data_IF_464152044092
#
_entry.id   IF_464152044092
#
_cell.length_a   1.000
_cell.length_b   1.000
_cell.length_c   1.000
_cell.angle_alpha   90.00
_cell.angle_beta   90.00
_cell.angle_gamma   90.00
#
_symmetry.space_group_name_H-M   'P 1'
#
loop_
_entity.id
_entity.type
_entity.pdbx_description
1 polymer ?
#
# COMPACT_ATOMS: atom_id res chain seq x y z
N UNK A 1 -12.59 -1.11 -5.60
CA UNK A 1 -12.64 -2.44 -5.58
C UNK A 1 -13.24 -3.38 -4.94
N UNK A 2 -14.28 -4.19 -5.13
CA UNK A 2 -14.65 -5.03 -4.12
C UNK A 2 -14.37 -6.67 -4.50
N UNK A 3 -13.50 -7.03 -5.19
CA UNK A 3 -12.87 -8.63 -5.17
C UNK A 3 -11.05 -8.57 -4.69
N UNK A 4 -11.04 -9.49 -3.83
CA UNK A 4 -9.35 -10.03 -3.36
C UNK A 4 -8.73 -11.23 -3.79
N UNK A 5 -8.08 -11.36 -4.27
CA UNK A 5 -7.25 -12.71 -4.39
C UNK A 5 -6.55 -12.88 -2.59
N UNK A 6 -6.65 -14.12 -2.33
CA UNK A 6 -6.51 -14.66 -1.00
C UNK A 6 -5.30 -15.93 -1.30
N UNK A 7 -4.05 -16.01 -0.87
CA UNK A 7 -3.15 -17.29 -0.70
C UNK A 7 -3.02 -17.71 0.34
N UNK A 8 -3.99 -18.83 0.72
CA UNK A 8 -4.19 -19.36 2.10
C UNK A 8 -3.50 -21.23 2.35
N UNK A 9 -2.95 -20.93 3.75
CA UNK A 9 -2.48 -21.75 3.64
C UNK A 9 -3.33 -23.05 4.22
N UNK A 10 -2.60 -24.47 3.81
CA UNK A 10 -3.94 -25.63 4.37
C UNK A 10 -4.35 -25.39 5.69
N UNK A 11 -3.70 -25.08 6.74
CA UNK A 11 -4.23 -24.40 8.14
C UNK A 11 -5.56 -23.91 8.02
N UNK A 12 -5.59 -22.76 7.31
CA UNK A 12 -6.37 -21.70 7.48
C UNK A 12 -7.72 -22.19 6.55
N UNK A 13 -7.34 -22.90 5.35
CA UNK A 13 -8.55 -23.59 4.49
C UNK A 13 -9.21 -24.28 5.40
N UNK A 14 -9.00 -24.68 6.99
CA UNK A 14 -9.59 -25.21 7.55
C UNK A 14 -10.14 -25.16 8.70
N UNK A 15 -10.31 -23.87 8.78
CA UNK A 15 -10.96 -22.48 9.06
C UNK A 15 -12.06 -21.31 8.64
N UNK A 16 -11.28 -21.83 6.76
CA UNK A 16 -12.25 -20.67 6.27
C UNK A 16 -14.11 -20.80 6.25
N UNK A 17 -14.63 -19.86 6.52
CA UNK A 17 -16.03 -20.13 5.99
C UNK A 17 -16.74 -21.68 4.96
N UNK A 18 -17.92 -21.83 5.25
CA UNK A 18 -18.36 -23.01 4.74
C UNK A 18 -18.73 -22.72 2.87
N UNK A 19 -18.39 -23.65 2.29
CA UNK A 19 -18.83 -22.79 0.55
C UNK A 19 -17.39 -22.27 0.15
N UNK A 20 -16.52 -21.69 0.90
CA UNK A 20 -15.60 -20.89 0.63
C UNK A 20 -14.65 -21.72 -0.77
N UNK A 21 -15.03 -21.15 -1.84
CA UNK A 21 -14.47 -21.84 -3.22
C UNK A 21 -12.68 -21.67 -3.41
N UNK A 22 -11.87 -22.77 -3.16
CA UNK A 22 -10.16 -23.17 -3.19
C UNK A 22 -9.90 -23.74 -4.02
N UNK A 23 -8.59 -23.20 -4.82
CA UNK A 23 -8.51 -24.53 -5.94
C UNK A 23 -6.76 -24.57 -5.11
N UNK A 24 -5.97 -25.59 -5.34
CA UNK A 24 -4.86 -25.92 -4.94
C UNK A 24 -3.96 -24.99 -5.70
N UNK A 25 -2.96 -24.22 -4.84
CA UNK A 25 -2.03 -23.08 -6.08
C UNK A 25 -0.90 -23.91 -6.22
N UNK A 26 -1.26 -24.65 -7.55
CA UNK A 26 -0.33 -25.77 -8.07
C UNK A 26 -0.13 -24.83 -10.01
N UNK A 27 0.64 -24.91 -10.21
CA UNK A 27 2.17 -25.54 -9.73
C UNK A 27 3.27 -24.34 -9.12
N UNK A 28 2.43 -23.23 -8.93
CA UNK A 28 2.93 -22.17 -8.29
C UNK A 28 3.39 -22.25 -6.96
N UNK A 29 2.62 -22.95 -6.33
CA UNK A 29 2.97 -22.89 -5.35
C UNK A 29 2.61 -24.27 -4.28
N UNK A 30 3.14 -25.19 -4.46
CA UNK A 30 2.84 -26.36 -3.02
C UNK A 30 2.52 -26.35 -1.63
N UNK A 31 1.47 -26.97 -1.54
CA UNK A 31 0.97 -26.75 0.04
C UNK A 31 0.18 -25.60 0.17
N UNK A 32 -0.35 -24.42 -1.02
CA UNK A 32 -1.29 -23.72 -0.61
C UNK A 32 -2.54 -24.01 -0.87
N UNK A 33 -3.21 -23.24 -1.35
CA UNK A 33 -4.64 -22.84 -1.98
C UNK A 33 -4.69 -21.45 -2.27
N UNK A 34 -5.39 -21.51 -3.08
CA UNK A 34 -5.81 -19.87 -3.99
C UNK A 34 -7.36 -20.05 -3.66
N UNK A 35 -8.03 -18.88 -2.99
CA UNK A 35 -9.46 -18.03 -3.75
C UNK A 35 -9.49 -16.76 -4.15
N UNK A 36 -10.56 -16.92 -4.85
CA UNK A 36 -11.07 -15.58 -5.03
C UNK A 36 -12.66 -14.69 -4.73
N UNK A 37 -12.65 -13.94 -3.74
CA UNK A 37 -13.68 -13.71 -3.50
C UNK A 37 -14.06 -12.10 -3.44
N UNK A 38 -15.31 -11.63 -3.18
CA UNK A 38 -16.13 -10.64 -3.61
C UNK A 38 -16.55 -9.75 -2.49
N UNK A 39 -16.40 -8.74 -1.94
CA UNK A 39 -17.25 -8.07 -1.12
C UNK A 39 -18.30 -7.51 -1.73
N UNK A 40 -19.98 -8.37 -1.78
CA UNK A 40 -21.32 -8.21 -1.89
C UNK A 40 -21.53 -7.13 -1.71
N UNK A 41 -21.30 -6.55 -0.97
CA UNK A 41 -21.79 -5.36 0.15
C UNK A 41 -21.34 -4.23 -0.64
N UNK A 42 -20.16 -4.22 -1.08
CA UNK A 42 -19.34 -3.15 -1.57
C UNK A 42 -19.47 -2.86 -2.90
N UNK A 43 -20.00 -3.87 -3.94
CA UNK A 43 -19.90 -4.16 -5.22
C UNK A 43 -21.13 -3.14 -5.62
N UNK A 44 -21.00 -2.39 -6.97
CA UNK A 44 -21.83 -1.18 -7.15
C UNK A 44 -22.80 -1.84 -8.40
N UNK A 45 -22.52 -3.14 -8.77
CA UNK A 45 -23.28 -4.09 -9.83
C UNK A 45 -23.31 -3.18 -11.00
N UNK A 46 -21.85 -2.69 -11.28
CA UNK A 46 -21.55 -2.19 -12.89
C UNK A 46 -21.27 -2.91 -13.57
N UNK A 47 -20.94 -4.28 -13.74
CA UNK A 47 -20.77 -5.26 -14.77
C UNK A 47 -19.29 -5.17 -15.23
N UNK A 48 -18.54 -4.53 -15.33
CA UNK A 48 -16.65 -3.87 -15.76
C UNK A 48 -16.56 -5.37 -15.17
N UNK A 49 -15.95 -5.74 -14.86
CA UNK A 49 -15.40 -7.39 -14.07
C UNK A 49 -16.02 -8.40 -15.21
N UNK A 50 -17.36 -8.55 -15.27
CA UNK A 50 -17.74 -9.53 -16.07
C UNK A 50 -18.31 -8.97 -17.51
N UNK A 51 -18.11 -7.72 -18.18
CA UNK A 51 -17.52 -7.54 -19.08
C UNK A 51 -16.13 -7.74 -19.63
N UNK A 52 -15.54 -7.56 -19.37
CA UNK A 52 -14.14 -6.94 -19.30
C UNK A 52 -13.51 -9.24 -19.08
N UNK A 53 -13.83 -9.72 -18.59
CA UNK A 53 -13.58 -11.12 -17.87
C UNK A 53 -13.15 -11.91 -19.27
N UNK A 54 -11.61 -12.03 -19.44
CA UNK A 54 -10.63 -12.97 -20.81
C UNK A 54 -11.39 -14.57 -20.98
N UNK A 55 -12.45 -14.72 -20.08
CA UNK A 55 -12.37 -16.18 -20.11
C UNK A 55 -13.75 -16.67 -21.13
N UNK A 56 -13.74 -17.88 -22.19
CA UNK A 56 -14.48 -18.32 -23.33
C UNK A 56 -15.87 -18.14 -22.95
N UNK A 57 -16.15 -18.75 -21.24
CA UNK A 57 -17.11 -18.91 -21.12
C UNK A 57 -17.66 -17.74 -19.88
N UNK A 58 -16.87 -16.42 -19.96
CA UNK A 58 -17.01 -15.66 -18.45
C UNK A 58 -17.03 -16.12 -17.31
N UNK A 59 -16.24 -16.19 -16.68
CA UNK A 59 -15.97 -16.95 -15.31
C UNK A 59 -16.69 -15.97 -14.39
N UNK A 60 -17.22 -15.00 -14.85
CA UNK A 60 -17.76 -13.90 -13.77
C UNK A 60 -19.16 -13.40 -14.60
N UNK A 61 -19.98 -13.60 -13.77
CA UNK A 61 -21.79 -13.09 -13.88
C UNK A 61 -22.01 -12.30 -12.72
N UNK A 62 -23.11 -12.14 -13.18
CA UNK A 62 -23.99 -10.41 -12.43
C UNK A 62 -24.83 -11.18 -12.01
N UNK A 63 -25.03 -11.97 -10.62
CA UNK A 63 -26.13 -12.19 -10.05
C UNK A 63 -26.69 -11.65 -9.22
N UNK A 64 -28.27 -11.60 -8.43
CA UNK A 64 -28.61 -10.36 -7.31
C UNK A 64 -28.01 -10.54 -6.01
N UNK A 65 -27.96 -9.83 -5.69
CA UNK A 65 -27.55 -9.14 -4.21
C UNK A 65 -27.93 -10.25 -3.31
N UNK A 66 -29.38 -10.54 -3.21
CA UNK A 66 -29.86 -11.25 -2.08
C UNK A 66 -29.10 -13.10 -1.77
N UNK A 67 -29.03 -13.30 -3.31
CA UNK A 67 -28.51 -14.75 -3.56
C UNK A 67 -27.25 -14.82 -3.59
N UNK A 68 -25.87 -13.86 -3.18
CA UNK A 68 -25.11 -13.79 -2.70
C UNK A 68 -24.30 -13.13 -1.53
N UNK A 69 -25.50 -12.62 -0.67
CA UNK A 69 -25.09 -12.56 1.20
C UNK A 69 -23.92 -13.00 1.23
N UNK A 70 -24.04 -14.59 1.57
CA UNK A 70 -23.06 -15.50 1.97
C UNK A 70 -21.37 -14.72 1.52
N UNK A 71 -21.22 -14.45 0.35
CA UNK A 71 -19.74 -14.45 -0.03
C UNK A 71 -18.99 -13.37 0.61
N UNK A 72 -19.95 -12.47 1.31
CA UNK A 72 -19.01 -11.29 2.29
C UNK A 72 -18.33 -12.06 3.40
N UNK A 73 -18.83 -13.13 3.85
CA UNK A 73 -18.27 -14.00 5.29
C UNK A 73 -16.95 -13.97 4.39
N UNK A 74 -16.90 -15.11 3.61
CA UNK A 74 -15.61 -15.38 2.35
C UNK A 74 -14.84 -14.26 2.01
N UNK A 75 -15.32 -13.44 1.84
CA UNK A 75 -14.19 -12.05 1.44
C UNK A 75 -13.69 -11.49 2.54
N UNK A 76 -14.37 -11.14 3.43
CA UNK A 76 -13.79 -11.07 4.73
C UNK A 76 -13.02 -11.67 5.94
N UNK A 77 -12.86 -13.09 5.52
CA UNK A 77 -12.09 -13.90 6.08
C UNK A 77 -11.39 -13.93 4.77
N UNK A 78 -10.61 -13.93 3.84
CA UNK A 78 -9.65 -13.96 2.87
C UNK A 78 -8.93 -12.69 3.10
N UNK A 79 -9.49 -11.64 3.39
CA UNK A 79 -9.19 -9.93 3.50
C UNK A 79 -8.19 -9.64 5.05
N UNK A 80 -8.57 -10.65 6.03
CA UNK A 80 -8.42 -10.89 7.60
C UNK A 80 -6.57 -11.71 7.54
N UNK A 81 -6.66 -12.43 6.37
CA UNK A 81 -5.24 -12.85 6.27
C UNK A 81 -4.10 -11.93 6.23
N UNK A 82 -3.09 -12.64 6.20
CA UNK A 82 -1.62 -11.84 6.30
C UNK A 82 -0.98 -12.43 5.07
N UNK A 83 -0.15 -11.16 4.38
CA UNK A 83 0.57 -11.44 3.44
C UNK A 83 1.24 -12.52 3.68
N UNK A 84 2.19 -13.34 2.58
CA UNK A 84 2.82 -14.31 2.75
C UNK A 84 4.18 -14.54 1.99
N UNK A 85 5.20 -14.14 3.16
CA UNK A 85 6.69 -13.42 2.52
C UNK A 85 7.00 -15.01 1.41
N UNK A 86 6.61 -16.13 1.27
CA UNK A 86 6.98 -17.35 0.16
C UNK A 86 6.14 -16.75 -0.78
N UNK A 87 4.76 -15.94 -0.79
CA UNK A 87 3.87 -15.65 -1.97
C UNK A 87 4.86 -14.31 -2.61
N UNK A 88 5.31 -13.17 -1.69
CA UNK A 88 6.01 -12.08 -2.25
C UNK A 88 7.31 -12.41 -2.50
N UNK A 89 7.65 -13.57 -2.19
CA UNK A 89 9.21 -13.66 -2.91
C UNK A 89 8.86 -14.10 -4.42
N UNK A 90 8.11 -14.94 -4.72
CA UNK A 90 8.05 -15.83 -5.84
C UNK A 90 6.94 -14.79 -7.15
N UNK A 91 6.26 -13.96 -6.48
CA UNK A 91 5.60 -12.83 -7.21
C UNK A 91 5.96 -11.63 -6.98
N UNK A 92 6.57 -11.20 -7.97
CA UNK A 92 7.30 -9.80 -7.60
C UNK A 92 5.60 -8.96 -7.31
N UNK A 93 5.94 -7.69 -6.71
CA UNK A 93 4.98 -6.89 -6.57
C UNK A 93 5.09 -6.11 -7.71
N UNK A 94 6.14 -5.56 -8.48
CA UNK A 94 6.27 -5.18 -10.02
C UNK A 94 5.48 -5.48 -10.85
N UNK A 95 4.67 -6.72 -10.64
CA UNK A 95 3.65 -7.64 -11.65
C UNK A 95 2.14 -7.28 -11.27
N UNK A 96 1.54 -7.39 -12.74
CA UNK A 96 -0.16 -7.14 -12.24
C UNK A 96 -0.06 -8.32 -11.04
N UNK A 97 -0.02 -9.60 -11.69
CA UNK A 97 -0.37 -11.00 -10.11
C UNK A 97 -0.15 -10.57 -8.92
N UNK A 98 1.49 -10.17 -9.01
CA UNK A 98 1.72 -10.12 -7.86
C UNK A 98 1.37 -9.06 -6.84
N UNK A 99 1.10 -7.86 -7.53
CA UNK A 99 0.50 -6.91 -6.90
C UNK A 99 -1.12 -6.90 -6.33
N UNK A 100 -1.21 -7.32 -6.57
CA UNK A 100 -3.15 -8.76 -5.98
C UNK A 100 -2.76 -9.00 -4.85
N UNK A 101 -1.03 -9.78 -4.29
CA UNK A 101 -1.14 -10.16 -3.10
C UNK A 101 -0.90 -9.46 -2.19
N UNK A 102 -0.90 -8.17 -2.61
CA UNK A 102 -0.47 -6.88 -1.79
C UNK A 102 -1.38 -6.61 -0.79
N UNK A 103 -1.79 -6.15 0.45
CA UNK A 103 -2.64 -5.44 0.72
C UNK A 103 -2.95 -4.08 0.70
N UNK A 104 -4.14 -3.57 -0.12
CA UNK A 104 -4.53 -2.40 -0.40
C UNK A 104 -4.47 -1.49 0.32
N UNK A 105 -4.07 -0.42 0.32
CA UNK A 105 -4.50 0.71 1.17
C UNK A 105 -5.18 1.72 1.45
N UNK A 106 -5.93 1.14 -0.32
CA UNK A 106 -7.10 1.98 -0.70
C UNK A 106 -8.07 1.16 -1.22
N UNK A 107 -9.21 1.23 -0.68
CA UNK A 107 -10.97 0.66 -1.01
C UNK A 107 -12.06 0.91 -1.40
N UNK A 108 -12.95 0.76 -1.85
CA UNK A 108 -14.53 0.92 -1.83
C UNK A 108 -14.60 2.62 -1.92
N UNK A 109 -13.72 3.39 -2.91
CA UNK A 109 -13.96 4.69 -3.19
C UNK A 109 -15.33 4.93 -3.40
N UNK A 110 -15.57 5.68 -2.42
CA UNK A 110 -17.15 6.48 -3.74
C UNK A 110 -17.31 6.99 -4.99
N UNK A 111 -16.19 6.47 -5.79
CA UNK A 111 -16.09 7.54 -7.05
C UNK A 111 -17.21 6.41 -7.99
N UNK A 112 -17.37 6.72 -8.69
CA UNK A 112 -18.22 6.45 -10.09
C UNK A 112 -17.73 5.10 -10.93
N UNK A 113 -19.11 4.60 -11.14
CA UNK A 113 -18.94 3.01 -11.76
C UNK A 113 -17.92 2.85 -12.27
N UNK A 114 -17.22 1.93 -12.58
CA UNK A 114 -16.32 1.63 -13.83
C UNK A 114 -14.87 3.45 -13.70
N UNK A 115 -15.18 3.90 -12.62
CA UNK A 115 -14.04 4.79 -12.79
C UNK A 115 -12.30 4.33 -13.22
N UNK A 116 -11.85 4.86 -14.07
CA UNK A 116 -10.08 4.66 -14.25
C UNK A 116 -9.52 4.81 -13.60
N UNK A 117 -9.80 6.12 -12.86
CA UNK A 117 -8.45 6.57 -11.98
C UNK A 117 -8.08 5.60 -10.56
N UNK A 118 -9.27 5.31 -10.15
CA UNK A 118 -8.99 4.78 -8.51
C UNK A 118 -8.74 2.96 -8.62
N UNK A 119 -8.25 2.44 -9.49
CA UNK A 119 -7.72 0.99 -9.93
C UNK A 119 -6.04 1.71 -9.48
N UNK A 120 -5.58 2.78 -10.39
CA UNK A 120 -4.05 3.60 -10.01
C UNK A 120 -3.80 3.56 -8.59
N UNK A 121 -5.20 4.58 -8.10
CA UNK A 121 -4.20 5.16 -6.88
C UNK A 121 -4.89 3.40 -5.98
N UNK A 122 -5.44 2.34 -6.47
CA UNK A 122 -5.10 1.58 -5.29
C UNK A 122 -3.78 0.58 -5.51
N UNK A 123 -3.54 0.33 -6.97
CA UNK A 123 -2.17 0.05 -6.95
C UNK A 123 -0.73 0.84 -6.38
N UNK A 124 -0.84 2.13 -6.46
CA UNK A 124 0.33 2.64 -6.03
C UNK A 124 0.12 3.01 -4.49
N UNK A 125 -0.99 2.54 -3.21
CA UNK A 125 -1.32 2.16 -2.34
C UNK A 125 -0.78 0.84 -2.05
N UNK A 126 -0.40 -0.19 -2.67
CA UNK A 126 -0.41 -1.44 -2.55
C UNK A 126 1.00 -1.66 -2.84
N UNK A 127 2.01 -0.44 -3.60
CA UNK A 127 3.16 -0.68 -3.84
C UNK A 127 3.92 0.25 -2.47
N UNK A 128 3.48 1.43 -2.71
CA UNK A 128 3.88 2.44 -1.94
C UNK A 128 3.30 2.78 -0.22
N UNK A 129 2.13 2.70 -0.03
CA UNK A 129 1.46 2.98 0.89
C UNK A 129 2.02 3.13 2.45
N UNK A 130 2.73 2.74 2.75
CA UNK A 130 3.19 2.48 3.94
C UNK A 130 4.62 3.07 4.46
N UNK A 131 5.07 4.14 3.44
CA UNK A 131 5.64 5.05 3.15
C UNK A 131 5.39 6.45 2.36
N UNK A 132 3.84 6.75 1.76
CA UNK A 132 3.85 7.63 0.86
C UNK A 132 2.95 8.81 1.51
N UNK A 133 3.25 10.02 0.73
CA UNK A 133 2.78 11.37 1.11
C UNK A 133 1.86 11.41 -0.26
N UNK A 134 0.87 11.87 -0.40
CA UNK A 134 -0.29 12.42 -1.14
C UNK A 134 -0.25 13.77 -1.25
N UNK A 135 -0.12 14.93 -2.43
CA UNK A 135 -0.74 16.07 -2.43
C UNK A 135 -1.54 16.05 -3.37
N UNK A 136 -2.64 16.09 -3.25
CA UNK A 136 -3.90 15.95 -4.31
C UNK A 136 -4.67 17.06 -4.32
N UNK A 137 -5.06 17.47 -5.76
CA UNK A 137 -5.82 18.28 -6.11
C UNK A 137 -7.68 18.19 -6.18
N UNK A 138 -7.85 19.30 -5.68
CA UNK A 138 -9.17 19.33 -5.67
C UNK A 138 -10.19 19.10 -6.98
N UNK A 139 -11.07 17.71 -6.49
CA UNK A 139 -11.74 17.09 -7.91
C UNK A 139 -12.35 16.06 -7.51
N UNK A 140 -12.24 15.25 -8.22
CA UNK A 140 -13.09 13.85 -8.22
C UNK A 140 -11.81 12.89 -7.15
N UNK A 141 -10.65 13.12 -6.86
CA UNK A 141 -9.91 12.43 -5.84
C UNK A 141 -9.94 13.42 -4.01
N UNK A 142 -9.98 14.23 -4.55
CA UNK A 142 -10.64 15.08 -3.28
C UNK A 142 -11.86 14.96 -2.84
N UNK A 143 -13.03 14.56 -3.78
CA UNK A 143 -14.39 14.13 -3.19
C UNK A 143 -14.51 12.73 -2.95
N UNK A 144 -13.88 11.51 -3.25
CA UNK A 144 -13.74 10.10 -3.02
C UNK A 144 -12.65 9.85 -2.12
N UNK A 145 -11.70 10.85 -2.22
CA UNK A 145 -10.07 10.20 -1.25
C UNK A 145 -10.33 10.72 -0.02
N UNK A 146 -10.88 12.04 0.22
CA UNK A 146 -10.98 12.87 2.03
C UNK A 146 -12.17 13.59 2.31
N UNK A 147 -13.17 14.36 1.36
CA UNK A 147 -14.05 15.27 1.68
C UNK A 147 -15.46 14.53 1.58
N UNK A 148 -16.07 13.33 1.69
CA UNK A 148 -16.87 12.80 1.60
C UNK A 148 -16.63 12.14 3.84
N UNK A 149 -17.48 11.83 4.14
CA UNK A 149 -17.82 11.38 5.79
C UNK A 149 -16.81 9.99 5.98
N UNK A 150 -16.47 9.59 4.75
CA UNK A 150 -15.32 8.36 5.01
C UNK A 150 -14.28 8.46 4.28
N UNK A 151 -12.76 8.31 4.41
CA UNK A 151 -11.95 8.04 3.26
C UNK A 151 -11.74 6.65 2.81
N UNK A 152 -11.71 6.49 1.80
CA UNK A 152 -11.26 4.93 1.24
C UNK A 152 -10.21 4.46 1.73
N UNK A 153 -8.90 5.29 1.89
CA UNK A 153 -7.72 5.25 2.44
C UNK A 153 -7.56 4.75 4.06
N UNK A 154 -7.03 3.36 3.74
CA UNK A 154 -6.33 3.40 5.11
C UNK A 154 -4.76 2.57 5.68
N UNK A 155 -4.63 2.23 6.71
CA UNK A 155 -3.03 1.71 6.91
C UNK A 155 -3.45 0.35 7.29
N UNK A 156 -2.09 -0.15 7.35
CA UNK A 156 -1.81 -1.82 7.45
C UNK A 156 -1.68 -1.90 9.05
N UNK A 157 -1.44 -3.50 9.44
CA UNK A 157 -1.36 -3.92 10.73
C UNK A 157 0.07 -3.11 11.81
N UNK A 158 0.76 -2.40 10.68
CA UNK A 158 1.77 -1.62 11.57
C UNK A 158 1.25 -0.30 11.92
N UNK A 159 -0.14 0.02 11.65
CA UNK A 159 -0.38 1.14 11.48
C UNK A 159 0.21 2.51 10.55
N UNK A 160 0.66 2.11 9.87
CA UNK A 160 1.26 2.61 8.58
C UNK A 160 0.17 2.74 7.25
N UNK A 161 0.48 3.89 6.37
CA UNK A 161 -0.51 3.96 5.52
C UNK A 161 -0.26 5.27 5.13
N UNK A 162 -1.06 5.62 3.68
CA UNK A 162 -0.83 6.77 3.12
C UNK A 162 -0.79 8.19 3.98
N UNK A 163 -0.46 9.14 3.93
CA UNK A 163 -0.67 10.75 4.76
C UNK A 163 -1.01 11.60 3.23
N UNK A 164 -2.34 11.68 3.09
CA UNK A 164 -2.69 12.04 2.44
C UNK A 164 -3.53 13.89 2.93
N UNK A 165 -3.48 14.89 1.74
CA UNK A 165 -3.38 16.03 1.75
C UNK A 165 -4.22 16.79 0.98
N UNK A 166 -5.06 17.37 0.85
CA UNK A 166 -5.56 18.14 -0.05
C UNK A 166 -4.94 19.67 -0.41
N UNK A 167 -5.10 19.65 -1.89
CA UNK A 167 -4.58 21.47 -2.08
C UNK A 167 -5.81 21.61 -2.76
N UNK A 168 -5.57 23.02 -3.52
CA UNK A 168 -6.70 23.89 -4.34
C UNK A 168 -6.14 23.37 -5.67
N UNK A 169 -7.28 23.28 -6.97
CA UNK A 169 -7.12 22.78 -7.82
C UNK A 169 -5.75 23.50 -8.76
N UNK A 170 -5.64 24.90 -8.80
CA UNK A 170 -4.46 25.42 -9.57
C UNK A 170 -3.03 25.28 -8.41
N UNK A 171 -3.17 24.90 -7.54
CA UNK A 171 -1.66 24.84 -6.64
C UNK A 171 -0.94 23.68 -6.52
N UNK A 172 -1.75 22.44 -7.18
CA UNK A 172 -1.30 21.10 -6.22
C UNK A 172 0.19 21.16 -7.19
N UNK A 173 0.22 21.50 -7.60
CA UNK A 173 1.58 20.83 -8.41
C UNK A 173 3.07 21.36 -7.54
N UNK A 174 2.74 23.14 -7.17
CA UNK A 174 3.31 23.46 -6.51
C UNK A 174 3.24 22.85 -4.90
N UNK A 175 2.50 23.02 -4.31
CA UNK A 175 2.04 22.05 -3.14
C UNK A 175 2.52 20.75 -2.72
N UNK A 176 2.38 19.70 -3.92
CA UNK A 176 3.25 18.54 -3.42
C UNK A 176 4.74 18.48 -4.19
N UNK A 177 5.28 19.71 -4.44
CA UNK A 177 6.79 19.90 -4.97
C UNK A 177 7.51 20.44 -3.30
N UNK A 178 6.39 21.60 -3.22
CA UNK A 178 7.00 22.09 -1.71
C UNK A 178 6.95 20.98 -0.34
N UNK A 179 5.83 19.43 -0.44
CA UNK A 179 6.14 18.95 0.16
C UNK A 179 7.26 18.40 0.29
N UNK A 180 7.71 17.94 -1.03
CA UNK A 180 9.33 16.62 -1.82
C UNK A 180 10.23 17.64 -0.84
N UNK A 181 10.16 19.02 -1.09
CA UNK A 181 10.99 19.72 -0.77
C UNK A 181 11.29 19.83 0.88
N UNK A 182 10.55 19.90 1.25
CA UNK A 182 10.01 20.09 2.79
C UNK A 182 10.79 18.43 3.46
N UNK A 183 10.28 17.44 3.20
CA UNK A 183 11.01 16.13 3.14
C UNK A 183 12.07 15.94 3.36
N UNK A 184 12.64 16.10 1.84
CA UNK A 184 13.57 16.08 1.21
C UNK A 184 15.30 16.58 2.29
N UNK A 185 14.39 18.13 2.60
CA UNK A 185 15.58 18.82 3.86
C UNK A 185 15.63 18.38 4.75
N UNK A 186 14.62 18.10 5.44
CA UNK A 186 14.38 17.50 7.27
C UNK A 186 15.21 15.66 6.67
N UNK A 187 14.55 15.07 5.66
CA UNK A 187 15.69 13.91 5.71
C UNK A 187 17.44 13.93 5.86
N UNK A 188 17.35 14.80 4.67
CA UNK A 188 18.81 15.46 4.58
C UNK A 188 19.76 15.73 6.04
N UNK A 189 18.96 16.67 6.51
CA UNK A 189 19.35 17.02 8.12
C UNK A 189 19.52 15.87 9.11
N UNK A 190 18.55 14.49 8.89
CA UNK A 190 18.60 13.56 9.84
C UNK A 190 20.04 13.08 9.33
N UNK A 191 20.48 12.27 7.76
CA UNK A 191 21.05 11.76 7.38
C UNK A 191 22.81 12.68 7.47
N UNK A 192 22.64 13.60 7.77
CA UNK A 192 23.69 14.53 8.29
C UNK A 192 24.54 13.58 9.67
N UNK A 193 23.53 13.85 10.89
CA UNK A 193 23.43 13.79 12.04
C UNK A 193 24.10 11.99 11.71
N UNK A 194 23.59 11.33 11.18
CA UNK A 194 23.87 9.63 10.87
C UNK A 194 25.20 9.87 10.65
N UNK A 195 25.93 10.70 9.62
CA UNK A 195 27.03 10.17 9.11
C UNK A 195 28.24 10.89 10.47
N UNK A 196 28.14 12.08 10.80
CA UNK A 196 28.61 12.62 12.02
C UNK A 196 28.92 11.74 13.25
N UNK A 197 27.58 11.20 13.37
CA UNK A 197 27.76 9.98 14.72
C UNK A 197 28.44 8.86 13.81
N UNK A 198 28.68 8.03 12.64
CA UNK A 198 29.28 7.18 12.41
C UNK A 198 30.92 7.65 12.48
N UNK A 199 31.10 8.87 12.48
CA UNK A 199 32.78 9.52 12.43
C UNK A 199 33.08 9.05 13.99
N UNK A 200 32.02 9.50 14.89
CA UNK A 200 31.89 10.11 16.82
C UNK A 200 32.06 8.71 17.36
N UNK A 201 31.36 7.86 17.06
CA UNK A 201 30.97 6.40 17.73
C UNK A 201 32.41 5.56 17.59
N UNK A 202 32.46 4.83 18.78
CA UNK A 202 33.30 3.60 19.13
C UNK A 202 32.66 1.97 19.16
N UNK A 203 31.11 2.51 18.93
CA UNK A 203 30.44 1.46 18.66
C UNK A 203 29.99 0.44 17.72
N UNK A 204 30.40 -0.65 17.45
CA UNK A 204 30.70 -1.90 16.01
C UNK A 204 29.47 -1.66 16.01
N UNK A 205 28.20 -2.34 16.11
CA UNK A 205 26.74 -2.43 16.26
C UNK A 205 26.27 -0.94 15.56
N UNK A 206 26.18 0.02 16.01
CA UNK A 206 26.05 1.44 15.38
C UNK A 206 26.56 1.61 14.62
N UNK A 207 27.80 1.20 14.17
CA UNK A 207 28.51 1.63 13.16
C UNK A 207 28.33 0.42 11.79
N UNK A 208 28.17 -0.47 12.27
CA UNK A 208 27.25 -1.59 11.38
C UNK A 208 25.79 -1.13 10.89
N UNK A 209 25.26 -0.43 11.69
CA UNK A 209 23.72 -0.27 11.29
C UNK A 209 23.74 0.88 10.21
N UNK A 210 24.84 1.83 10.37
CA UNK A 210 24.82 2.90 9.91
C UNK A 210 25.16 2.95 8.16
N UNK A 211 26.11 2.44 8.42
CA UNK A 211 26.72 1.36 7.13
C UNK A 211 25.65 0.62 6.30
N UNK A 212 24.86 -0.27 6.88
CA UNK A 212 24.14 -0.64 6.25
C UNK A 212 22.30 0.59 5.43
N UNK A 213 22.41 1.04 6.71
CA UNK A 213 21.43 2.52 6.30
C UNK A 213 22.02 3.49 5.25
N UNK A 214 23.03 4.06 5.19
CA UNK A 214 23.77 4.51 4.30
C UNK A 214 23.73 4.28 2.95
N UNK A 215 23.96 2.96 2.58
CA UNK A 215 24.03 1.94 1.38
C UNK A 215 22.69 1.71 0.51
N UNK A 216 21.27 2.23 1.92
CA UNK A 216 20.74 2.00 1.34
C UNK A 216 19.50 3.20 1.08
N UNK A 217 20.29 4.16 1.16
CA UNK A 217 19.28 5.00 1.62
C UNK A 217 18.40 6.03 0.30
N UNK A 218 18.69 5.41 -0.68
CA UNK A 218 17.91 6.17 -1.77
C UNK A 218 16.96 4.90 -2.27
N UNK A 219 17.17 3.29 -1.76
CA UNK A 219 16.07 2.18 -2.25
C UNK A 219 15.82 2.36 -1.01
N UNK A 220 13.64 2.79 -1.56
CA UNK A 220 12.62 2.76 -0.64
C UNK A 220 12.62 1.46 0.15
N UNK A 221 12.50 0.28 -0.41
CA UNK A 221 11.98 -0.84 0.40
C UNK A 221 13.42 -1.76 0.77
N UNK A 222 15.00 -1.29 0.55
CA UNK A 222 16.09 -1.77 1.14
C UNK A 222 16.35 -0.79 2.15
N UNK A 223 16.03 0.67 2.44
CA UNK A 223 16.18 1.36 3.49
C UNK A 223 15.06 1.33 4.57
N UNK A 224 14.17 0.63 4.27
CA UNK A 224 12.82 0.21 5.39
C UNK A 224 13.32 -1.00 6.59
N UNK A 225 13.76 -1.68 6.26
CA UNK A 225 14.72 -2.72 6.82
C UNK A 225 15.67 -2.38 7.81
N UNK A 226 16.88 -1.79 7.22
CA UNK A 226 18.01 -1.02 7.18
C UNK A 226 17.74 0.14 8.42
N UNK A 227 16.78 1.19 8.36
CA UNK A 227 16.17 2.33 8.87
C UNK A 227 15.77 1.03 10.20
N UNK A 228 14.65 0.56 10.43
CA UNK A 228 14.50 -0.33 11.84
C UNK A 228 15.82 -0.96 12.59
N UNK A 229 16.99 -1.38 11.49
CA UNK A 229 17.90 -1.90 12.34
C UNK A 229 18.88 -0.78 12.97
N UNK A 230 18.88 0.56 12.09
CA UNK A 230 19.35 1.68 12.86
C UNK A 230 18.70 2.36 14.05
N UNK A 231 17.57 2.38 14.28
CA UNK A 231 16.49 3.08 15.14
C UNK A 231 16.83 2.15 16.31
N UNK A 232 16.92 0.85 16.09
CA UNK A 232 17.26 -0.36 17.05
C UNK A 232 18.44 -0.25 18.07
N UNK A 233 19.05 -0.03 16.90
CA UNK A 233 20.91 0.29 17.47
C UNK A 233 20.95 1.90 18.00
N UNK A 234 20.88 2.68 17.86
CA UNK A 234 20.33 3.88 18.56
C UNK A 234 19.94 3.81 19.82
N UNK A 235 18.70 2.92 19.97
CA UNK A 235 18.12 3.20 21.63
C UNK A 235 18.57 2.20 21.88
N UNK A 236 19.86 1.06 21.96
CA UNK A 236 20.71 0.25 22.68
C UNK A 236 22.03 1.43 22.76
N UNK A 237 22.18 2.16 22.13
CA UNK A 237 22.95 3.13 22.34
C UNK A 237 23.04 4.14 23.43
N UNK A 238 21.63 4.98 23.67
CA UNK A 238 21.41 6.05 24.49
C UNK A 238 22.09 6.78 24.47
N UNK A 239 23.36 7.54 23.60
CA UNK A 239 23.81 8.32 24.16
C UNK A 239 23.35 9.33 23.21
N UNK A 240 23.75 10.84 23.50
CA UNK A 240 22.86 11.90 23.09
C UNK A 240 23.05 12.23 21.94
N UNK A 241 23.66 11.88 20.64
CA UNK A 241 23.54 11.72 19.82
C UNK A 241 22.67 10.78 19.08
N UNK A 242 22.47 9.85 19.95
CA UNK A 242 21.58 8.85 19.03
C UNK A 242 20.25 9.46 19.52
N UNK A 243 20.08 10.22 21.01
CA UNK A 243 19.03 10.89 21.08
C UNK A 243 18.28 11.31 19.96
N UNK A 244 19.14 12.53 19.70
CA UNK A 244 19.23 13.38 18.94
C UNK A 244 18.72 13.54 17.48
N UNK A 245 19.17 11.78 17.09
CA UNK A 245 18.63 11.53 15.81
C UNK A 245 17.38 10.89 16.15
N UNK A 246 17.19 10.11 16.90
CA UNK A 246 15.36 9.05 17.15
C UNK A 246 14.54 10.04 17.33
N UNK A 247 14.86 11.75 18.17
CA UNK A 247 13.99 13.06 18.03
C UNK A 247 13.09 12.66 16.53
N UNK A 248 13.99 13.00 15.85
CA UNK A 248 13.39 12.68 14.32
C UNK A 248 13.61 11.56 13.90
N UNK A 249 13.13 10.41 14.12
CA UNK A 249 13.39 8.95 13.86
C UNK A 249 12.53 8.79 11.93
N UNK A 250 10.93 9.37 12.32
CA UNK A 250 10.29 9.47 11.52
C UNK A 250 10.81 10.18 10.09
N UNK A 251 11.95 10.60 9.60
CA UNK A 251 12.28 11.11 8.56
C UNK A 251 13.48 10.47 7.95
N UNK A 252 14.29 9.39 8.90
CA UNK A 252 15.04 8.49 8.40
C UNK A 252 14.72 7.16 7.44
N UNK A 253 13.68 7.14 7.08
CA UNK A 253 13.18 5.91 6.24
C UNK A 253 12.71 6.96 4.80
N UNK A 254 12.91 6.48 3.89
CA UNK A 254 12.83 6.60 2.90
C UNK A 254 11.15 7.29 2.45
N UNK A 255 10.48 7.83 2.19
CA UNK A 255 9.28 8.26 1.42
C UNK A 255 9.22 7.96 0.44
N UNK A 256 7.65 7.97 -0.60
CA UNK A 256 7.42 8.02 -1.89
C UNK A 256 6.66 9.33 -1.67
N UNK A 257 6.72 10.35 -2.34
CA UNK A 257 6.04 11.81 -2.39
C UNK A 257 5.33 11.25 -3.82
N UNK A 258 4.06 11.63 -4.20
CA UNK A 258 2.59 11.84 -4.96
C UNK A 258 2.05 12.59 -5.08
N UNK A 259 1.85 13.42 -6.08
CA UNK A 259 0.61 14.14 -6.42
C UNK A 259 -0.17 13.52 -7.84
N UNK A 260 -2.23 13.96 -6.63
CA UNK A 260 -2.91 13.44 -7.25
C UNK A 260 -3.77 14.19 -7.60
N UNK A 261 -4.46 14.42 -9.02
CA UNK A 261 -5.40 14.86 -9.49
C UNK A 261 -6.50 13.99 -10.30
N UNK A 262 -7.60 14.20 -10.22
CA UNK A 262 -8.40 13.57 -11.41
C UNK A 262 -8.25 14.35 -12.61
N UNK A 263 -8.59 13.69 -13.90
CA UNK A 263 -8.80 13.83 -14.72
C UNK A 263 -8.74 15.19 -15.59
N UNK A 264 -9.73 15.97 -15.12
CA UNK A 264 -10.08 17.20 -14.79
C UNK A 264 -9.07 18.31 -14.55
N UNK A 265 -8.24 18.09 -13.60
CA UNK A 265 -6.73 18.34 -13.11
C UNK A 265 -5.87 17.97 -14.14
N UNK A 266 -5.81 16.85 -14.98
CA UNK A 266 -4.62 16.27 -15.82
C UNK A 266 -4.49 16.66 -17.14
N UNK A 267 -6.23 17.17 -17.53
CA UNK A 267 -6.04 17.37 -19.08
C UNK A 267 -6.34 16.52 -19.77
N UNK A 268 -6.99 15.13 -18.87
CA UNK A 268 -7.03 14.05 -19.78
C UNK A 268 -8.44 13.50 -19.54
N UNK A 269 -9.85 13.87 -19.55
CA UNK A 269 -10.68 13.52 -19.51
C UNK A 269 -11.20 12.35 -20.55
N UNK A 270 -11.53 11.35 -19.99
CA UNK A 270 -11.71 10.19 -21.12
C UNK A 270 -10.33 9.79 -21.48
N UNK A 271 -9.40 9.70 -20.79
CA UNK A 271 -8.18 8.67 -21.31
C UNK A 271 -8.06 8.16 -19.72
N UNK A 272 -8.33 8.47 -18.98
CA UNK A 272 -8.26 7.61 -17.38
C UNK A 272 -7.56 6.67 -16.74
#
# INVERSE_FOLDING_TARGET
>A
RSSAASDVYKRQAANAPDGMKMVDFKPAMDGMKFAMTVSVLDCTGCGSCANVCPAKNKAIVMEPLESQLDEQEKFTYGASLDEKPEVAAKFKATTVKGSQFKQPMLEFSGACAGCGETPYAKLITQLFGDRMYIANATGCSSIWGGSAPSTPYTFNKEGKGPAWSNSLFEDNAEFGYGMFLGQKTLRNRVIAKVKDLNETTDNADVKAAIAEYLDTVDDGNANTPATEKLVAALEACGCEAAKDILASKDYLRKKSQWIFGGDGWAYDIGFG
#
